data_IF_763500919188
#
_entry.id   IF_763500919188
#
_cell.length_a   1.000
_cell.length_b   1.000
_cell.length_c   1.000
_cell.angle_alpha   90.00
_cell.angle_beta   90.00
_cell.angle_gamma   90.00
#
_symmetry.space_group_name_H-M   'P 1'
#
loop_
_entity.id
_entity.type
_entity.pdbx_description
1 polymer ?
#
# COMPACT_ATOMS: atom_id res chain seq x y z
N UNK A 1 30.35 48.38 -54.39
CA UNK A 1 30.97 48.67 -52.67
C UNK A 1 29.03 48.36 -51.66
N UNK A 2 28.46 47.19 -51.34
CA UNK A 2 27.34 47.22 -50.51
C UNK A 2 27.72 46.54 -49.62
N UNK A 3 27.64 46.81 -48.20
CA UNK A 3 27.81 46.47 -46.75
C UNK A 3 26.62 46.07 -46.27
N UNK A 4 26.17 44.49 -46.56
CA UNK A 4 24.73 43.87 -45.75
C UNK A 4 25.50 43.99 -43.81
N UNK A 5 24.56 44.43 -43.51
CA UNK A 5 24.60 44.60 -42.06
C UNK A 5 23.52 43.18 -41.20
N UNK A 6 24.49 42.10 -40.96
CA UNK A 6 24.22 40.77 -40.10
C UNK A 6 23.11 41.75 -39.03
N UNK A 7 22.54 41.44 -38.96
CA UNK A 7 21.33 41.66 -37.23
C UNK A 7 21.30 40.03 -37.03
N UNK A 8 22.17 40.12 -36.01
CA UNK A 8 22.16 38.87 -34.84
C UNK A 8 21.26 39.52 -34.05
N UNK A 9 20.04 38.51 -34.34
CA UNK A 9 18.73 38.46 -32.59
C UNK A 9 19.51 37.77 -31.83
N UNK A 10 20.03 37.81 -30.42
CA UNK A 10 20.37 37.22 -29.82
C UNK A 10 18.94 36.94 -29.06
N UNK A 11 18.62 35.58 -29.10
CA UNK A 11 17.22 34.73 -28.28
C UNK A 11 18.63 34.84 -26.71
N UNK A 12 17.33 35.38 -26.05
CA UNK A 12 17.77 34.85 -24.49
C UNK A 12 16.67 33.93 -24.13
N UNK A 13 17.29 33.02 -24.29
CA UNK A 13 16.63 31.85 -23.30
C UNK A 13 16.86 31.76 -22.02
N UNK A 14 15.46 32.92 -21.42
CA UNK A 14 15.23 32.21 -20.25
C UNK A 14 15.21 31.17 -19.43
N UNK A 15 15.60 30.77 -18.84
CA UNK A 15 15.60 29.50 -18.01
C UNK A 15 14.21 29.51 -17.32
N UNK A 16 13.70 28.98 -17.92
CA UNK A 16 11.97 28.75 -16.74
C UNK A 16 12.55 27.80 -15.69
N UNK A 17 12.80 28.35 -14.50
CA UNK A 17 13.07 27.91 -13.10
C UNK A 17 11.98 26.96 -13.08
N UNK A 18 12.08 25.76 -13.20
CA UNK A 18 11.21 24.58 -12.75
C UNK A 18 10.99 24.66 -11.12
N UNK A 19 10.17 25.18 -10.99
CA UNK A 19 9.59 25.08 -9.50
C UNK A 19 9.51 23.92 -8.63
N UNK A 20 10.39 23.41 -7.77
CA UNK A 20 10.50 22.17 -7.60
C UNK A 20 9.56 21.83 -6.63
N UNK A 21 8.26 21.03 -7.37
CA UNK A 21 6.60 20.75 -6.92
C UNK A 21 7.35 20.55 -5.82
N UNK A 22 7.38 20.55 -4.42
CA UNK A 22 7.50 19.69 -3.32
C UNK A 22 7.25 18.48 -3.20
N UNK A 23 8.31 17.52 -2.65
CA UNK A 23 7.78 16.18 -2.55
C UNK A 23 6.32 16.16 -1.76
N UNK A 24 5.31 15.33 -2.37
CA UNK A 24 4.36 14.98 -1.61
C UNK A 24 4.13 14.99 0.20
N UNK A 25 3.88 15.90 1.19
CA UNK A 25 4.07 15.40 2.20
C UNK A 25 3.11 14.29 2.51
N UNK A 26 3.59 13.12 3.21
CA UNK A 26 2.72 12.04 2.95
C UNK A 26 1.21 12.18 3.80
N UNK A 27 0.68 11.70 2.91
CA UNK A 27 -0.87 12.11 3.43
C UNK A 27 -1.60 10.58 3.52
N UNK A 28 -2.33 10.72 5.00
CA UNK A 28 -2.70 9.47 4.94
C UNK A 28 -3.73 8.63 3.87
N UNK A 29 -4.20 9.48 3.11
CA UNK A 29 -5.16 8.89 1.58
C UNK A 29 -4.86 10.47 0.54
N UNK A 30 -5.81 10.28 -0.34
CA UNK A 30 -5.58 10.91 -1.49
C UNK A 30 -6.06 12.14 -1.34
N UNK A 31 -5.51 13.09 -1.75
CA UNK A 31 -5.61 14.64 -2.17
C UNK A 31 -6.46 14.37 -3.30
N UNK A 32 -7.93 14.71 -3.22
CA UNK A 32 -8.93 15.21 -4.13
C UNK A 32 -8.31 16.72 -5.48
N UNK A 33 -7.87 17.47 -4.25
CA UNK A 33 -7.65 18.85 -4.71
C UNK A 33 -6.38 19.17 -3.65
N UNK A 34 -5.23 19.34 -4.91
CA UNK A 34 -4.07 19.57 -4.93
C UNK A 34 -2.99 18.85 -4.22
N UNK A 35 -3.37 17.11 -4.71
CA UNK A 35 -2.37 16.47 -4.25
C UNK A 35 -1.12 16.26 -5.85
N UNK A 36 0.14 16.06 -5.63
CA UNK A 36 0.68 15.79 -6.17
C UNK A 36 0.72 14.21 -7.11
N UNK A 37 0.14 13.31 -6.74
CA UNK A 37 0.21 12.16 -7.31
C UNK A 37 -1.43 11.77 -7.93
N UNK A 38 -0.86 11.33 -9.54
CA UNK A 38 -1.69 11.14 -10.67
C UNK A 38 -2.59 10.54 -10.00
N UNK A 39 -2.78 9.55 -9.62
CA UNK A 39 -3.27 8.07 -9.25
C UNK A 39 -4.52 9.04 -7.99
N UNK A 40 -4.26 9.93 -7.83
CA UNK A 40 -5.52 10.90 -6.69
C UNK A 40 -6.55 11.47 -7.31
N UNK A 41 -6.21 11.71 -8.67
CA UNK A 41 -7.28 12.36 -9.83
C UNK A 41 -8.20 11.24 -10.33
N UNK A 42 -7.53 9.85 -10.53
CA UNK A 42 -8.27 8.86 -10.53
C UNK A 42 -9.27 8.31 -9.25
N UNK A 43 -8.75 7.89 -8.55
CA UNK A 43 -9.50 7.99 -7.06
C UNK A 43 -10.45 8.81 -6.92
N UNK A 44 -10.59 10.14 -7.13
CA UNK A 44 -11.19 11.09 -6.90
C UNK A 44 -12.38 11.21 -8.10
N UNK A 45 -12.35 10.91 -9.06
CA UNK A 45 -13.39 10.92 -10.26
C UNK A 45 -13.81 9.36 -10.48
N UNK A 46 -13.33 8.46 -10.23
CA UNK A 46 -14.78 7.16 -9.82
C UNK A 46 -14.80 7.16 -8.44
N UNK A 47 -16.48 6.88 -7.85
CA UNK A 47 -17.29 6.72 -6.94
C UNK A 47 -16.92 5.79 -6.14
N UNK A 48 -16.19 4.16 -6.93
CA UNK A 48 -15.92 3.48 -6.16
C UNK A 48 -14.25 3.11 -5.42
N UNK A 49 -13.97 4.05 -6.33
CA UNK A 49 -12.33 4.23 -5.95
C UNK A 49 -12.64 4.83 -4.63
N UNK A 50 -12.74 6.07 -4.86
CA UNK A 50 -13.37 6.62 -3.43
C UNK A 50 -13.73 6.39 -2.62
N UNK A 51 -15.18 5.63 -2.85
CA UNK A 51 -15.43 4.97 -1.44
C UNK A 51 -14.48 3.76 -0.45
N UNK A 52 -13.89 3.05 -1.63
CA UNK A 52 -13.06 2.26 -1.37
C UNK A 52 -11.42 3.27 -0.25
N UNK A 53 -11.44 4.25 -0.57
CA UNK A 53 -10.30 5.45 -0.10
C UNK A 53 -10.67 5.32 1.05
N UNK A 54 -11.84 6.07 1.31
CA UNK A 54 -12.93 6.61 2.54
C UNK A 54 -13.07 5.69 3.76
N UNK A 55 -12.79 3.53 2.89
CA UNK A 55 -12.82 2.97 3.90
C UNK A 55 -11.43 2.72 4.64
N UNK A 56 -10.44 2.85 4.46
CA UNK A 56 -9.45 2.51 4.04
C UNK A 56 -8.60 3.61 5.09
N UNK A 57 -9.18 4.85 4.94
CA UNK A 57 -9.07 5.87 6.40
C UNK A 57 -8.89 5.12 7.68
N UNK A 58 -7.54 5.18 8.51
CA UNK A 58 -7.54 4.34 9.43
C UNK A 58 -8.21 5.43 10.61
N UNK A 59 -9.62 4.71 10.86
CA UNK A 59 -10.57 5.44 11.41
C UNK A 59 -10.73 5.62 12.84
N UNK A 60 -9.37 5.33 13.75
CA UNK A 60 -9.63 5.56 15.11
C UNK A 60 -7.86 5.59 15.60
N UNK A 61 -7.62 6.09 16.84
CA UNK A 61 -6.47 6.23 17.69
C UNK A 61 -5.88 4.85 17.87
N UNK A 62 -7.12 4.03 17.84
CA UNK A 62 -6.18 2.78 18.57
C UNK A 62 -6.42 1.71 17.57
N UNK A 63 -6.71 1.82 16.30
CA UNK A 63 -6.09 1.41 15.30
C UNK A 63 -4.80 1.82 14.48
N UNK A 64 -4.71 2.73 14.69
CA UNK A 64 -2.96 3.62 14.58
C UNK A 64 -1.84 2.88 15.67
N UNK A 65 -2.86 2.86 16.89
CA UNK A 65 -1.91 2.21 17.71
C UNK A 65 -1.64 0.64 17.78
N UNK A 66 -2.20 -0.10 17.07
CA UNK A 66 -2.53 -1.80 16.84
C UNK A 66 -1.70 -1.93 15.63
N UNK A 67 -1.80 -0.92 14.85
CA UNK A 67 -0.84 -0.54 13.25
C UNK A 67 0.62 -0.64 13.63
N UNK A 68 0.94 0.32 15.04
CA UNK A 68 2.36 1.11 14.68
C UNK A 68 3.15 -0.59 16.24
N UNK A 69 2.37 -1.04 16.54
CA UNK A 69 2.58 -1.98 17.70
C UNK A 69 2.57 -3.40 16.88
N UNK A 70 2.29 -3.51 15.71
CA UNK A 70 2.42 -4.62 15.03
C UNK A 70 3.70 -4.96 14.45
N UNK A 71 4.45 -6.01 13.77
CA UNK A 71 5.21 -6.61 13.61
C UNK A 71 5.34 -6.07 12.19
N UNK A 72 6.63 -6.45 11.40
CA UNK A 72 6.95 -6.43 10.09
C UNK A 72 6.54 -6.80 8.98
N UNK A 73 5.71 -7.76 9.39
CA UNK A 73 5.10 -8.19 8.17
C UNK A 73 3.87 -7.67 8.26
N UNK A 74 3.50 -6.88 8.49
CA UNK A 74 2.09 -5.59 8.88
C UNK A 74 2.73 -4.16 8.10
N UNK A 75 2.50 -4.07 6.68
CA UNK A 75 2.63 -2.65 6.65
C UNK A 75 2.00 -1.33 7.23
N UNK A 76 3.03 -0.26 7.91
CA UNK A 76 2.40 0.60 8.23
C UNK A 76 1.46 1.62 7.10
N UNK A 77 0.47 2.60 7.55
CA UNK A 77 -0.50 3.53 7.16
C UNK A 77 0.25 3.72 5.80
N UNK A 78 1.42 4.90 6.17
CA UNK A 78 2.17 5.72 5.51
C UNK A 78 2.92 4.77 3.92
N UNK A 79 3.88 3.63 4.50
CA UNK A 79 4.09 2.97 3.75
C UNK A 79 3.22 2.25 2.90
N UNK A 80 2.63 2.19 3.29
CA UNK A 80 1.32 1.26 2.19
C UNK A 80 1.04 2.68 1.30
N UNK A 81 0.39 3.82 1.70
CA UNK A 81 0.55 5.13 0.74
C UNK A 81 0.92 5.23 -0.33
N UNK A 82 2.42 4.95 0.50
CA UNK A 82 3.13 5.19 -0.74
C UNK A 82 3.46 4.24 -1.97
N UNK A 83 3.34 2.94 -1.49
CA UNK A 83 3.69 1.69 -2.57
C UNK A 83 2.05 1.40 -3.45
N UNK A 84 0.65 2.03 -2.42
CA UNK A 84 -0.31 2.60 -3.16
C UNK A 84 -0.32 3.07 -4.66
N UNK A 85 0.58 4.20 -4.34
CA UNK A 85 0.82 5.68 -5.25
C UNK A 85 1.68 4.73 -6.77
N UNK A 86 2.38 3.99 -6.57
CA UNK A 86 2.59 2.96 -7.92
C UNK A 86 2.16 2.30 -8.37
N UNK A 87 0.75 2.33 -8.11
CA UNK A 87 -0.28 2.16 -9.42
C UNK A 87 -0.64 3.06 -10.47
N UNK A 88 0.57 4.33 -10.31
CA UNK A 88 0.59 4.91 -11.62
C UNK A 88 1.20 4.68 -12.90
N UNK A 89 2.24 3.87 -12.46
CA UNK A 89 2.81 2.91 -13.46
C UNK A 89 2.38 1.86 -13.97
N UNK A 90 1.63 1.55 -13.12
CA UNK A 90 0.46 -0.04 -13.56
C UNK A 90 -0.80 0.41 -15.40
N UNK A 91 -0.11 -0.82 -16.36
CA UNK A 91 -0.97 -0.77 -17.13
C UNK A 91 -2.50 -0.59 -17.34
N UNK A 92 -3.11 -1.43 -16.29
CA UNK A 92 -4.39 -0.99 -15.42
C UNK A 92 -4.70 -0.46 -14.07
N UNK A 93 -4.21 1.26 -13.85
CA UNK A 93 -4.58 1.62 -12.95
C UNK A 93 -5.64 2.01 -12.14
N UNK A 94 -6.55 1.34 -12.08
CA UNK A 94 -7.78 0.97 -11.64
C UNK A 94 -8.19 -0.15 -10.96
N UNK A 95 -7.24 -1.31 -11.84
CA UNK A 95 -7.33 -2.42 -10.92
C UNK A 95 -6.69 -2.56 -10.02
N UNK A 96 -5.05 -1.95 -10.76
CA UNK A 96 -4.23 -1.90 -9.58
C UNK A 96 -4.74 -1.22 -8.49
N UNK A 97 -5.68 0.08 -8.38
CA UNK A 97 -5.94 0.66 -6.66
C UNK A 97 -7.12 -0.05 -6.31
N UNK A 98 -7.51 -1.17 -6.76
CA UNK A 98 -9.01 -1.58 -6.36
C UNK A 98 -8.56 -3.06 -5.66
N UNK A 99 -6.95 -3.28 -6.52
CA UNK A 99 -6.62 -4.64 -5.52
C UNK A 99 -5.81 -4.12 -4.39
N UNK A 100 -4.88 -3.06 -4.26
CA UNK A 100 -4.49 -2.08 -3.39
C UNK A 100 -5.69 -2.03 -1.97
N UNK A 101 -6.58 -1.13 -2.26
CA UNK A 101 -7.67 -0.87 -1.49
C UNK A 101 -8.31 -2.05 -0.54
N UNK A 102 -8.25 -3.60 -1.26
CA UNK A 102 -8.84 -4.61 -1.12
C UNK A 102 -7.75 -5.45 -0.15
N UNK A 103 -6.83 -5.15 -0.22
CA UNK A 103 -5.15 -5.74 0.75
C UNK A 103 -5.87 -4.78 2.26
N UNK A 104 -5.71 -3.36 1.88
CA UNK A 104 -5.34 -2.60 2.73
C UNK A 104 -6.96 -2.93 3.86
N UNK A 105 -8.72 -2.91 3.01
CA UNK A 105 -9.44 -2.89 4.18
C UNK A 105 -9.40 -4.38 4.66
N UNK A 106 -8.90 -5.77 4.30
CA UNK A 106 -8.50 -6.72 4.57
C UNK A 106 -7.24 -6.44 5.94
N UNK A 107 -6.62 -5.94 5.71
CA UNK A 107 -5.48 -5.79 7.11
C UNK A 107 -5.77 -4.71 8.41
N UNK A 108 -6.87 -3.97 7.65
CA UNK A 108 -7.47 -3.53 8.80
C UNK A 108 -9.14 -4.13 9.53
N UNK A 109 -9.32 -4.80 8.85
CA UNK A 109 -10.42 -5.42 9.51
C UNK A 109 -9.54 -6.73 9.95
N UNK A 110 -8.49 -7.07 9.73
CA UNK A 110 -7.58 -8.18 11.06
C UNK A 110 -7.31 -7.79 11.89
N UNK A 111 -7.43 -5.91 12.32
CA UNK A 111 -7.00 -5.54 13.53
C UNK A 111 -8.14 -5.78 15.01
N UNK A 112 -9.12 -5.53 13.87
CA UNK A 112 -10.72 -5.83 14.67
C UNK A 112 -10.83 -6.78 14.63
N UNK A 113 -10.63 -7.63 14.33
CA UNK A 113 -10.85 -9.38 14.10
C UNK A 113 -10.99 -10.47 15.65
N UNK A 114 -11.64 -10.48 15.75
CA UNK A 114 -12.48 -11.28 17.32
C UNK A 114 -10.89 -13.16 17.39
N UNK A 115 -10.13 -13.09 17.95
CA UNK A 115 -9.30 -13.91 18.05
C UNK A 115 -9.85 -15.26 18.51
N UNK A 116 -10.77 -15.22 19.21
CA UNK A 116 -11.24 -16.39 19.83
C UNK A 116 -11.49 -17.94 18.74
N UNK A 117 -11.96 -17.57 17.74
CA UNK A 117 -12.42 -19.15 16.61
C UNK A 117 -11.04 -19.25 16.39
N UNK A 118 -9.70 -18.53 16.45
CA UNK A 118 -8.19 -19.09 15.72
C UNK A 118 -7.73 -20.16 16.24
N UNK A 119 -7.18 -20.96 15.11
CA UNK A 119 -6.46 -21.81 15.92
C UNK A 119 -4.98 -21.43 16.13
N UNK A 120 -4.12 -22.48 17.59
CA UNK A 120 -3.13 -22.74 17.67
C UNK A 120 -1.69 -23.13 16.73
N UNK A 121 -0.69 -22.30 16.63
CA UNK A 121 0.29 -22.88 15.69
C UNK A 121 1.69 -22.29 16.23
N UNK A 122 2.66 -22.05 14.98
CA UNK A 122 3.69 -21.40 15.20
C UNK A 122 4.63 -21.21 13.78
N UNK A 123 4.86 -20.09 14.10
CA UNK A 123 6.37 -19.37 13.54
C UNK A 123 7.33 -19.37 13.63
N UNK A 124 8.42 -20.35 13.10
CA UNK A 124 9.62 -20.30 13.44
C UNK A 124 9.17 -20.62 14.84
N UNK A 125 10.14 -20.46 15.92
CA UNK A 125 10.12 -20.80 17.10
C UNK A 125 8.58 -20.32 18.12
N UNK A 126 7.95 -19.03 17.41
CA UNK A 126 7.04 -18.38 17.98
C UNK A 126 5.90 -19.04 17.94
N UNK A 127 5.12 -19.17 19.47
CA UNK A 127 3.62 -19.89 19.52
C UNK A 127 3.01 -18.63 18.82
N UNK A 128 1.79 -18.98 18.06
CA UNK A 128 1.13 -18.10 17.15
C UNK A 128 -0.43 -18.48 17.42
N UNK A 129 -1.50 -17.99 17.11
CA UNK A 129 -2.56 -18.32 16.73
C UNK A 129 -2.98 -17.57 15.07
N UNK A 130 -3.59 -18.53 14.29
CA UNK A 130 -4.09 -18.38 13.07
C UNK A 130 -5.22 -18.30 12.77
N UNK A 131 -5.57 -17.35 12.24
CA UNK A 131 -7.20 -17.29 12.17
C UNK A 131 -7.45 -16.99 10.33
N UNK A 132 -8.33 -16.60 9.92
CA UNK A 132 -8.67 -16.30 8.55
C UNK A 132 -9.69 -14.98 9.09
N UNK A 133 -9.71 -14.16 8.37
CA UNK A 133 -10.73 -12.92 8.21
C UNK A 133 -10.49 -12.41 6.43
N UNK A 134 -11.72 -12.32 5.97
CA UNK A 134 -12.16 -11.93 4.30
C UNK A 134 -11.15 -12.99 3.26
N UNK A 135 -10.85 -14.04 3.78
CA UNK A 135 -10.20 -14.94 2.50
C UNK A 135 -8.52 -14.80 2.78
N UNK A 136 -8.10 -13.95 3.78
CA UNK A 136 -6.64 -13.97 4.17
C UNK A 136 -6.42 -14.62 5.59
N UNK A 137 -4.90 -15.28 5.29
CA UNK A 137 -4.61 -15.59 6.65
C UNK A 137 -4.06 -14.60 7.82
N UNK A 138 -4.49 -14.68 8.81
CA UNK A 138 -4.13 -14.25 9.88
C UNK A 138 -3.31 -14.69 10.81
N UNK A 139 -2.18 -14.18 11.01
CA UNK A 139 -1.45 -14.71 12.73
C UNK A 139 -0.96 -13.59 13.36
N UNK A 140 -1.37 -14.19 14.70
CA UNK A 140 -0.88 -13.68 15.84
C UNK A 140 -0.40 -14.02 17.14
N UNK A 141 0.68 -13.22 17.63
CA UNK A 141 1.38 -13.45 19.20
C UNK A 141 0.15 -12.38 20.06
N UNK A 142 -0.33 -13.22 21.01
CA UNK A 142 -1.34 -12.68 21.46
C UNK A 142 -2.38 -11.77 20.76
N UNK A 143 -2.13 -10.59 21.50
CA UNK A 143 -3.27 -9.51 21.30
C UNK A 143 -2.37 -8.78 19.83
N UNK A 144 -1.00 -8.79 19.53
CA UNK A 144 -0.13 -8.43 18.55
C UNK A 144 -0.15 -8.75 17.16
N UNK A 145 -0.64 -8.51 16.45
CA UNK A 145 -0.74 -8.76 14.97
C UNK A 145 0.62 -8.89 13.95
N UNK A 146 0.54 -10.34 14.06
CA UNK A 146 1.80 -10.39 13.30
C UNK A 146 2.10 -10.42 12.25
N UNK A 147 0.96 -11.29 10.73
CA UNK A 147 1.25 -10.91 9.13
C UNK A 147 -0.22 -10.90 8.82
N UNK A 148 -0.92 -10.44 7.77
CA UNK A 148 -1.94 -10.80 7.58
C UNK A 148 -1.97 -10.82 5.71
N UNK A 149 -1.49 -12.69 5.26
CA UNK A 149 -1.47 -12.93 4.51
C UNK A 149 -2.73 -13.09 3.31
N UNK A 150 -1.89 -12.21 1.90
CA UNK A 150 -3.14 -12.73 0.89
C UNK A 150 -3.33 -13.56 -0.61
N UNK A 151 -4.05 -14.26 -0.78
CA UNK A 151 -3.53 -14.91 -2.12
C UNK A 151 -3.39 -13.70 -3.06
N UNK A 152 -2.74 -14.12 -4.05
CA UNK A 152 -1.97 -13.11 -5.10
C UNK A 152 -2.90 -12.36 -5.79
N UNK A 153 -3.20 -11.03 -6.13
CA UNK A 153 -3.84 -10.42 -6.47
C UNK A 153 -4.42 -10.81 -8.28
N UNK A 154 -5.08 -10.29 -9.08
CA UNK A 154 -5.24 -10.91 -10.45
C UNK A 154 -5.04 -9.58 -11.45
N UNK A 155 -4.47 -8.13 -10.27
CA UNK A 155 -4.15 -7.46 -11.07
C UNK A 155 -2.10 -6.92 -10.87
N UNK A 156 -2.08 -5.97 -11.35
CA UNK A 156 -0.25 -5.81 -11.54
C UNK A 156 0.13 -5.14 -10.00
N UNK A 157 -1.11 -5.23 -8.77
CA UNK A 157 -0.79 -5.26 -7.70
C UNK A 157 -0.15 -6.14 -7.13
N UNK A 158 0.71 -5.95 -5.90
CA UNK A 158 1.69 -6.68 -4.84
C UNK A 158 1.41 -6.69 -3.92
N UNK A 159 0.85 -8.11 -3.20
CA UNK A 159 0.98 -7.79 -1.64
C UNK A 159 1.67 -7.79 -0.65
N UNK A 160 1.92 -7.15 0.18
CA UNK A 160 2.50 -6.74 1.53
C UNK A 160 3.63 -8.26 1.82
N UNK A 161 2.38 -8.99 2.12
CA UNK A 161 2.81 -10.30 2.50
C UNK A 161 2.06 -10.93 1.63
N UNK A 162 2.27 -11.84 0.95
CA UNK A 162 1.85 -13.42 -0.03
C UNK A 162 1.94 -14.55 0.76
N UNK A 163 0.86 -15.33 0.80
CA UNK A 163 1.46 -16.93 1.49
C UNK A 163 1.53 -18.04 0.25
N UNK A 164 2.63 -18.87 0.06
CA UNK A 164 2.31 -20.11 -0.30
C UNK A 164 1.92 -21.25 1.08
N UNK A 165 1.36 -22.08 0.65
CA UNK A 165 0.63 -23.30 1.28
C UNK A 165 1.76 -24.52 0.65
N UNK A 166 2.63 -25.43 1.63
CA UNK A 166 3.12 -26.30 0.94
C UNK A 166 2.89 -27.55 2.07
N UNK A 167 1.90 -28.40 2.15
CA UNK A 167 1.08 -29.13 3.06
C UNK A 167 0.96 -28.89 4.09
N UNK A 168 1.32 -29.01 5.30
CA UNK A 168 0.96 -28.27 6.46
C UNK A 168 1.64 -27.16 7.15
N UNK A 169 2.56 -26.81 5.95
CA UNK A 169 3.40 -25.45 6.43
C UNK A 169 2.98 -24.74 5.67
N UNK A 170 2.73 -23.10 6.19
CA UNK A 170 2.59 -21.48 5.32
C UNK A 170 3.75 -21.09 4.95
N UNK A 171 4.50 -20.77 4.33
CA UNK A 171 5.50 -19.80 3.85
C UNK A 171 4.86 -18.44 3.80
N UNK A 172 5.07 -17.15 4.52
CA UNK A 172 4.72 -16.44 4.24
C UNK A 172 6.11 -15.17 3.94
N UNK A 173 5.92 -14.42 2.49
CA UNK A 173 6.93 -13.45 1.96
C UNK A 173 6.59 -12.03 1.82
N UNK A 174 7.31 -11.46 1.58
CA UNK A 174 7.13 -9.98 1.85
C UNK A 174 7.93 -9.50 0.65
N UNK A 175 7.47 -8.07 -0.36
CA UNK A 175 8.24 -7.74 -1.37
C UNK A 175 10.06 -7.87 -1.46
N UNK A 176 10.27 -7.52 0.16
CA UNK A 176 11.67 -7.86 0.12
C UNK A 176 12.76 -8.55 -0.06
N UNK A 177 11.76 -9.90 -0.28
CA UNK A 177 12.46 -11.50 -0.30
C UNK A 177 12.59 -12.22 1.30
N UNK A 178 11.95 -11.23 2.44
CA UNK A 178 12.16 -11.67 3.92
C UNK A 178 11.06 -12.78 3.90
N UNK A 179 10.86 -14.14 4.50
CA UNK A 179 10.13 -14.73 4.61
C UNK A 179 10.15 -15.50 5.79
N UNK A 180 8.42 -15.95 6.69
CA UNK A 180 8.62 -16.67 7.77
C UNK A 180 7.75 -17.89 7.14
N UNK A 181 8.18 -19.18 7.93
CA UNK A 181 7.13 -20.28 7.83
C UNK A 181 6.33 -20.59 9.32
N UNK A 182 5.44 -20.90 8.80
CA UNK A 182 4.10 -21.09 10.02
C UNK A 182 3.55 -22.00 9.37
N UNK A 183 3.51 -23.22 10.78
CA UNK A 183 2.77 -24.42 11.11
C UNK A 183 1.15 -24.32 11.91
#
# INVERSE_FOLDING_TARGET
>A
MMRARLCYLLLFLTPVAADAVPPPTPADLAGCEGSAFVVDTLVCADPALKAADARVRVPSADQARLLDAASDYVERQEAWFQRRNRCAFAADQPACLRDAYVERTVVLAALAHDSAQDRAGQCGTMAVRIGMVEGATIIRDDNRLVAVALPAPRSSWRNFVTMDARGKTLRLRRPDGAHMDCR
#
